data_IF_304712917973
#
_entry.id   IF_304712917973
#
_cell.length_a   1.000
_cell.length_b   1.000
_cell.length_c   1.000
_cell.angle_alpha   90.00
_cell.angle_beta   90.00
_cell.angle_gamma   90.00
#
_symmetry.space_group_name_H-M   'P 1'
#
loop_
_entity.id
_entity.type
_entity.pdbx_description
1 polymer ?
#
# COMPACT_ATOMS: atom_id res chain seq x y z
N UNK A 1 -3.84 16.96 -14.21
CA UNK A 1 -4.20 16.66 -12.63
C UNK A 1 -5.65 17.46 -12.50
N UNK A 2 -5.76 18.31 -12.67
CA UNK A 2 -7.47 19.23 -12.32
C UNK A 2 -8.41 18.05 -12.18
N UNK A 3 -8.86 18.37 -10.63
CA UNK A 3 -10.24 17.58 -10.66
C UNK A 3 -9.74 15.70 -10.46
N UNK A 4 -8.50 15.07 -10.25
CA UNK A 4 -8.53 14.23 -9.44
C UNK A 4 -8.49 14.18 -8.32
N UNK A 5 -9.27 13.31 -7.50
CA UNK A 5 -9.20 13.29 -5.72
C UNK A 5 -8.43 11.83 -5.87
N UNK A 6 -7.57 12.40 -4.85
CA UNK A 6 -6.61 10.82 -4.47
C UNK A 6 -8.14 9.95 -4.05
N UNK A 7 -7.84 8.43 -4.50
CA UNK A 7 -8.83 7.22 -4.39
C UNK A 7 -8.95 7.04 -2.78
N UNK A 8 -8.18 7.42 -2.06
CA UNK A 8 -8.08 7.16 -0.25
C UNK A 8 -8.42 7.97 0.36
N UNK A 9 -7.88 8.89 0.25
CA UNK A 9 -7.81 10.21 1.40
C UNK A 9 -9.67 11.16 0.93
N UNK A 10 -9.85 10.98 -0.77
CA UNK A 10 -10.81 11.78 -0.79
C UNK A 10 -10.51 13.04 -1.48
N UNK A 11 -9.25 13.84 -0.42
CA UNK A 11 -9.04 15.25 -1.07
C UNK A 11 -8.90 15.09 -2.40
N UNK A 12 -9.24 16.33 -2.94
CA UNK A 12 -8.29 16.92 -4.29
C UNK A 12 -6.78 16.76 -4.56
N UNK A 13 -5.86 16.08 -5.44
CA UNK A 13 -4.70 16.06 -5.64
C UNK A 13 -4.31 17.38 -5.71
N UNK A 14 -4.83 18.49 -6.32
CA UNK A 14 -4.32 20.24 -5.83
C UNK A 14 -4.50 21.21 -4.76
N UNK A 15 -5.39 20.00 -4.05
CA UNK A 15 -5.73 21.13 -2.30
C UNK A 15 -4.35 20.09 -1.45
N UNK A 16 -3.87 19.55 -1.89
CA UNK A 16 -2.37 18.65 -1.28
C UNK A 16 -1.82 19.78 -0.79
N UNK A 17 -0.81 20.13 0.60
CA UNK A 17 0.27 20.93 1.08
C UNK A 17 1.51 20.74 0.22
N UNK A 18 1.08 19.14 -0.10
CA UNK A 18 2.70 18.95 -0.76
C UNK A 18 2.03 17.82 -2.19
N UNK A 19 3.42 17.83 -3.04
CA UNK A 19 2.74 16.79 -3.80
C UNK A 19 2.53 15.28 -3.95
N UNK A 20 1.57 15.05 -4.85
CA UNK A 20 1.14 13.76 -4.83
C UNK A 20 2.29 12.74 -5.13
N UNK A 21 2.12 11.26 -4.20
CA UNK A 21 2.88 10.64 -5.02
C UNK A 21 2.22 9.46 -5.62
N UNK A 22 3.17 8.92 -6.49
CA UNK A 22 2.69 8.46 -7.83
C UNK A 22 3.04 6.87 -7.70
N UNK A 23 1.87 5.86 -7.87
CA UNK A 23 2.26 4.75 -8.11
C UNK A 23 2.04 4.31 -9.74
N UNK A 24 3.06 3.45 -10.07
CA UNK A 24 3.34 3.18 -11.64
C UNK A 24 1.87 1.66 -11.75
N UNK A 25 1.03 2.23 -12.68
CA UNK A 25 -0.34 1.06 -13.21
C UNK A 25 -0.08 -0.36 -13.17
N UNK A 26 1.61 -0.88 -14.13
CA UNK A 26 1.92 -1.76 -14.22
C UNK A 26 2.92 -1.76 -13.21
N UNK A 27 3.12 -3.65 -12.87
CA UNK A 27 4.59 -4.07 -12.57
C UNK A 27 5.67 -3.25 -13.88
N UNK A 28 6.30 -2.69 -13.92
CA UNK A 28 7.21 -3.32 -14.74
C UNK A 28 8.54 -3.95 -14.44
N UNK A 29 9.24 -4.54 -15.73
CA UNK A 29 9.67 -5.56 -15.77
C UNK A 29 11.06 -5.60 -14.42
N UNK A 30 11.14 -6.96 -14.15
CA UNK A 30 11.82 -7.16 -12.94
C UNK A 30 13.34 -7.08 -13.53
N UNK A 31 13.66 -6.85 -14.52
CA UNK A 31 15.12 -6.29 -15.02
C UNK A 31 15.62 -4.51 -14.81
N UNK A 32 14.10 -3.86 -14.74
CA UNK A 32 14.70 -2.46 -15.06
C UNK A 32 14.00 -1.75 -13.20
N UNK A 33 14.87 -1.22 -12.10
CA UNK A 33 15.04 -1.33 -10.68
C UNK A 33 14.08 -0.04 -10.31
N UNK A 34 14.25 0.60 -11.64
CA UNK A 34 13.41 1.86 -11.76
C UNK A 34 12.15 1.67 -11.75
N UNK A 35 11.56 0.84 -12.36
CA UNK A 35 9.98 0.08 -12.16
C UNK A 35 9.54 -0.09 -11.03
N UNK A 36 10.09 -0.82 -9.65
CA UNK A 36 9.72 -0.85 -8.47
C UNK A 36 10.05 0.53 -7.46
N UNK A 37 10.29 1.30 -8.20
CA UNK A 37 10.08 2.56 -7.20
C UNK A 37 8.66 3.67 -7.26
N UNK A 38 8.31 4.04 -6.44
CA UNK A 38 7.23 5.02 -6.42
C UNK A 38 7.90 6.71 -7.25
N UNK A 39 6.59 6.94 -7.36
CA UNK A 39 7.42 8.65 -7.83
C UNK A 39 6.53 9.73 -7.61
N UNK A 40 7.38 11.11 -7.21
CA UNK A 40 7.03 12.26 -7.07
C UNK A 40 7.86 13.19 -7.88
N UNK A 41 7.38 14.58 -7.50
CA UNK A 41 8.32 15.77 -7.92
C UNK A 41 8.60 15.59 -9.32
N UNK A 42 10.07 16.20 -9.50
CA UNK A 42 10.63 16.12 -10.57
C UNK A 42 10.99 14.21 -10.96
N UNK A 43 10.85 13.83 -10.10
CA UNK A 43 11.42 12.05 -10.55
C UNK A 43 10.18 11.29 -11.29
N UNK A 44 9.11 12.46 -11.26
CA UNK A 44 7.36 11.68 -11.77
C UNK A 44 7.94 12.15 -13.30
N UNK A 45 8.33 13.34 -13.87
CA UNK A 45 8.30 13.77 -15.41
C UNK A 45 8.69 12.70 -15.83
N UNK A 46 10.33 12.35 -14.77
CA UNK A 46 11.59 11.92 -15.50
C UNK A 46 10.79 10.10 -16.10
N UNK A 47 10.07 9.57 -15.27
CA UNK A 47 9.66 8.78 -15.26
C UNK A 47 8.31 8.39 -16.26
N UNK A 48 7.43 9.46 -16.34
CA UNK A 48 6.55 9.24 -17.31
C UNK A 48 7.34 9.51 -18.66
N UNK A 49 7.96 10.15 -18.83
CA UNK A 49 8.97 10.46 -20.08
C UNK A 49 9.47 9.04 -20.64
N UNK A 50 9.80 8.06 -19.73
CA UNK A 50 10.38 7.03 -19.98
C UNK A 50 9.79 5.60 -20.18
N UNK A 51 8.14 6.06 -19.80
CA UNK A 51 7.18 5.54 -20.10
C UNK A 51 5.56 5.97 -20.32
N UNK A 52 5.31 6.39 -21.46
CA UNK A 52 4.26 7.20 -21.79
C UNK A 52 3.27 6.25 -21.51
N UNK A 53 3.00 5.00 -21.87
CA UNK A 53 2.15 4.13 -22.42
C UNK A 53 1.92 3.57 -20.80
N UNK A 54 2.14 4.01 -19.48
CA UNK A 54 2.09 3.30 -18.53
C UNK A 54 1.29 4.71 -17.75
N UNK A 55 0.27 3.98 -17.10
CA UNK A 55 -0.63 5.00 -16.01
C UNK A 55 0.32 4.94 -14.75
N UNK A 56 -0.04 5.97 -14.20
CA UNK A 56 0.25 6.87 -12.96
C UNK A 56 -1.07 7.20 -12.34
N UNK A 57 -1.36 6.35 -11.11
CA UNK A 57 -1.56 6.33 -9.50
C UNK A 57 -1.51 7.53 -9.03
N UNK A 58 -2.30 8.75 -8.68
CA UNK A 58 -1.67 9.74 -7.51
C UNK A 58 -2.80 9.14 -6.31
N UNK A 59 -1.91 9.80 -5.23
CA UNK A 59 -2.37 9.37 -4.02
C UNK A 59 -1.76 10.64 -3.21
N UNK A 60 -2.35 10.74 -2.11
CA UNK A 60 -2.15 11.58 -0.91
C UNK A 60 -1.03 9.80 -0.35
N UNK A 61 0.35 10.75 -0.31
CA UNK A 61 1.51 9.50 0.40
C UNK A 61 1.23 9.94 2.04
N UNK A 62 0.70 10.39 2.99
CA UNK A 62 0.43 10.33 4.27
C UNK A 62 -0.57 9.09 4.60
N UNK A 63 -1.46 9.20 3.41
CA UNK A 63 -2.51 8.60 3.78
C UNK A 63 -2.51 6.85 3.35
N UNK A 64 -1.88 7.29 2.26
CA UNK A 64 -1.68 5.94 1.53
C UNK A 64 -0.47 4.82 2.42
N UNK A 65 0.62 5.84 3.05
CA UNK A 65 1.28 4.82 4.15
C UNK A 65 0.41 4.58 5.42
N UNK A 66 -0.42 5.09 5.82
CA UNK A 66 -1.40 5.07 6.95
C UNK A 66 -2.25 3.45 6.12
N UNK A 67 -2.90 3.72 5.31
CA UNK A 67 -3.99 2.64 4.78
C UNK A 67 -2.91 1.23 4.50
N UNK A 68 -1.68 1.38 3.88
CA UNK A 68 -0.54 0.37 4.30
C UNK A 68 -0.31 -0.71 5.25
N UNK A 69 0.38 -0.02 6.16
CA UNK A 69 0.74 -0.12 7.51
C UNK A 69 -0.62 -0.47 8.35
N UNK A 70 -1.59 -0.48 8.71
CA UNK A 70 -3.21 0.27 8.98
C UNK A 70 -3.27 -1.37 8.71
N UNK A 71 -3.48 -1.60 7.27
CA UNK A 71 -4.57 -2.86 6.78
C UNK A 71 -3.44 -3.68 6.55
N UNK A 72 -1.97 -3.88 7.02
CA UNK A 72 -0.78 -4.49 6.05
C UNK A 72 -1.21 -5.09 4.84
N UNK A 73 -1.93 -4.74 4.37
CA UNK A 73 -2.15 -5.16 2.68
C UNK A 73 -1.57 -4.16 1.77
N UNK A 74 -0.52 -4.61 1.79
CA UNK A 74 0.95 -4.28 0.85
C UNK A 74 0.50 -3.99 -0.68
N UNK A 75 -0.50 -3.08 -0.93
CA UNK A 75 -1.35 -3.22 -2.48
C UNK A 75 -1.41 -1.30 -2.89
N UNK A 76 -1.44 -1.41 -4.32
CA UNK A 76 -1.76 -0.50 -4.84
C UNK A 76 -3.46 -0.75 -4.75
N UNK A 77 -4.07 0.33 -3.98
CA UNK A 77 -5.74 0.24 -3.92
C UNK A 77 -6.74 0.67 -5.09
N UNK A 78 -5.95 0.99 -6.23
CA UNK A 78 -6.48 1.28 -7.67
C UNK A 78 -7.00 -0.04 -8.01
N UNK A 79 -5.55 -1.24 -8.19
CA UNK A 79 -5.49 -2.31 -9.29
C UNK A 79 -5.18 -3.33 -8.45
N UNK A 80 -5.29 -3.03 -7.03
CA UNK A 80 -4.87 -4.36 -6.14
C UNK A 80 -3.49 -4.85 -6.07
N UNK A 81 -2.39 -4.62 -7.52
CA UNK A 81 -1.31 -4.90 -7.36
C UNK A 81 -0.69 -4.76 -6.29
N UNK A 82 0.32 -6.17 -5.73
CA UNK A 82 1.32 -5.71 -4.67
C UNK A 82 2.07 -5.25 -4.76
N UNK A 83 2.50 -4.32 -3.73
CA UNK A 83 4.11 -3.24 -4.27
C UNK A 83 4.89 -4.48 -3.86
N UNK A 84 6.33 -3.62 -4.54
CA UNK A 84 7.44 -3.70 -3.97
C UNK A 84 8.36 -2.86 -2.88
N UNK A 85 8.84 -3.90 -2.63
CA UNK A 85 10.00 -3.01 -1.22
C UNK A 85 10.27 -1.42 -1.37
N UNK A 86 10.75 -1.42 -3.30
CA UNK A 86 11.33 -0.10 -3.47
C UNK A 86 10.58 1.06 -3.39
N UNK A 87 9.31 0.16 -4.05
CA UNK A 87 7.97 1.30 -3.95
C UNK A 87 7.65 1.67 -2.44
N UNK A 88 7.55 0.96 -1.52
CA UNK A 88 7.97 1.00 0.13
C UNK A 88 8.38 2.41 0.89
N UNK A 89 10.14 1.80 0.02
CA UNK A 89 11.13 2.97 0.43
C UNK A 89 11.05 3.95 0.04
N UNK A 90 10.44 4.62 -1.65
CA UNK A 90 10.25 5.49 -1.96
C UNK A 90 9.43 6.22 -1.07
N UNK A 91 8.12 5.34 -0.83
CA UNK A 91 7.01 6.42 -0.02
C UNK A 91 7.71 6.63 1.37
N UNK A 92 8.76 5.68 2.00
CA UNK A 92 9.36 6.49 3.70
C UNK A 92 10.07 7.67 3.07
N UNK A 93 10.68 7.61 2.11
CA UNK A 93 11.76 8.67 1.62
C UNK A 93 10.66 9.98 1.26
N UNK A 94 9.59 9.76 0.47
CA UNK A 94 8.83 10.78 0.46
C UNK A 94 7.72 11.14 1.41
N UNK A 95 7.59 10.71 2.89
CA UNK A 95 7.46 11.21 3.66
C UNK A 95 8.50 12.15 4.43
N UNK A 96 9.26 11.25 4.55
CA UNK A 96 10.24 12.28 4.68
C UNK A 96 11.38 13.33 4.49
N UNK A 97 11.00 13.28 3.25
CA UNK A 97 11.41 14.96 2.54
C UNK A 97 10.00 16.72 2.87
N UNK A 98 8.94 15.54 2.88
CA UNK A 98 7.75 16.64 3.33
C UNK A 98 7.19 16.61 4.49
N UNK A 99 8.51 16.46 5.42
CA UNK A 99 8.17 16.33 6.84
C UNK A 99 7.12 15.35 7.36
N UNK A 100 6.31 14.78 6.59
CA UNK A 100 5.25 13.83 7.42
C UNK A 100 5.43 12.93 8.18
N UNK A 101 4.43 12.68 9.04
CA UNK A 101 5.08 11.22 9.86
C UNK A 101 5.39 9.88 9.24
N UNK A 102 6.32 9.93 10.22
CA UNK A 102 7.11 8.70 9.74
C UNK A 102 6.33 7.26 10.41
N UNK A 103 5.79 6.68 8.97
CA UNK A 103 5.39 5.56 9.91
C UNK A 103 6.04 3.80 9.27
N UNK A 104 7.38 4.06 8.37
CA UNK A 104 8.21 3.16 8.76
C UNK A 104 7.67 2.02 7.84
N UNK A 105 7.11 2.47 6.36
CA UNK A 105 6.58 1.37 5.68
C UNK A 105 6.97 0.29 5.42
N UNK A 106 8.71 0.33 5.22
CA UNK A 106 9.55 -0.86 4.64
C UNK A 106 9.21 -2.13 5.84
N UNK A 107 9.13 -1.48 7.01
CA UNK A 107 10.06 -2.45 7.91
C UNK A 107 8.38 -3.03 8.12
N UNK A 108 7.19 -2.32 8.21
CA UNK A 108 5.48 -3.29 8.44
C UNK A 108 5.66 -3.76 7.20
N UNK A 109 6.11 -3.72 5.89
CA UNK A 109 6.34 -4.64 4.58
C UNK A 109 7.29 -5.75 5.06
N UNK A 110 8.23 -5.70 5.45
CA UNK A 110 8.96 -6.75 5.44
C UNK A 110 8.36 -7.73 6.89
N UNK A 111 8.08 -6.82 7.90
CA UNK A 111 7.76 -8.17 9.43
C UNK A 111 6.21 -8.76 8.59
N UNK A 112 5.43 -8.06 7.53
CA UNK A 112 4.30 -8.78 6.88
C UNK A 112 4.60 -9.75 6.29
N UNK A 113 6.13 -9.57 5.79
CA UNK A 113 6.36 -11.09 4.88
C UNK A 113 7.10 -12.16 5.82
N UNK A 114 7.32 -11.86 6.95
CA UNK A 114 7.90 -12.46 8.08
C UNK A 114 7.27 -13.49 8.69
N UNK A 115 5.92 -12.38 9.09
CA UNK A 115 4.70 -13.37 9.46
C UNK A 115 3.91 -13.59 8.48
N UNK A 116 4.04 -13.83 7.06
CA UNK A 116 3.06 -14.78 6.42
C UNK A 116 3.98 -15.98 6.04
N UNK A 117 5.62 -15.77 6.26
CA UNK A 117 6.46 -16.34 6.15
C UNK A 117 6.22 -17.77 7.06
N UNK A 118 6.24 -17.03 8.02
CA UNK A 118 5.79 -17.97 9.54
C UNK A 118 4.40 -18.39 9.89
N UNK A 119 3.47 -17.93 9.23
CA UNK A 119 2.25 -18.63 9.31
C UNK A 119 2.15 -19.48 8.47
N UNK A 120 2.78 -20.16 7.30
CA UNK A 120 3.10 -21.34 6.48
C UNK A 120 3.86 -22.39 7.64
N UNK A 121 4.61 -21.97 8.43
CA UNK A 121 5.04 -22.94 9.27
C UNK A 121 4.32 -23.50 10.47
N UNK A 122 3.36 -22.41 11.01
CA UNK A 122 2.67 -22.90 12.16
C UNK A 122 1.19 -22.70 11.81
N UNK A 123 0.36 -22.56 10.48
CA UNK A 123 -0.74 -23.35 9.94
C UNK A 123 -1.39 -24.14 11.19
N UNK A 124 -0.82 -24.30 12.10
CA UNK A 124 -2.20 -25.27 13.16
C UNK A 124 -3.33 -24.95 12.41
N UNK A 125 -3.72 -25.88 11.92
CA UNK A 125 -5.29 -26.10 11.14
C UNK A 125 -6.84 -26.12 12.62
N UNK A 126 -5.78 -26.36 13.60
CA UNK A 126 -6.37 -26.42 14.82
C UNK A 126 -6.56 -24.90 15.43
N UNK A 127 -6.19 -23.63 14.91
CA UNK A 127 -6.41 -22.01 15.43
C UNK A 127 -7.41 -21.64 14.53
N UNK A 128 -7.56 -22.18 13.18
CA UNK A 128 -8.85 -21.71 12.48
C UNK A 128 -9.87 -22.93 12.57
N UNK A 129 -10.10 -23.32 12.61
CA UNK A 129 -11.27 -24.12 13.42
C UNK A 129 -11.35 -24.25 14.95
N UNK A 130 -11.01 -23.70 15.67
CA UNK A 130 -11.14 -23.29 17.06
C UNK A 130 -11.74 -21.91 16.89
N UNK A 131 -11.49 -21.05 15.93
CA UNK A 131 -12.18 -19.71 15.53
C UNK A 131 -13.60 -19.41 14.87
N UNK A 132 -13.55 -20.61 13.99
CA UNK A 132 -14.78 -20.69 13.76
C UNK A 132 -15.71 -21.57 14.08
N UNK A 133 -15.47 -22.50 15.66
CA UNK A 133 -16.32 -22.37 16.53
C UNK A 133 -16.77 -21.32 17.32
N UNK A 134 -15.30 -20.80 17.94
CA UNK A 134 -15.53 -19.67 18.94
C UNK A 134 -17.22 -18.79 18.25
N UNK A 135 -16.81 -18.52 16.48
CA UNK A 135 -17.58 -17.44 16.05
C UNK A 135 -19.08 -18.30 16.18
N UNK A 136 -19.15 -19.59 15.74
CA UNK A 136 -20.46 -20.05 15.70
C UNK A 136 -20.53 -20.12 16.89
N UNK A 137 -20.28 -20.38 18.26
CA UNK A 137 -21.01 -20.37 19.26
C UNK A 137 -21.74 -19.06 19.81
N UNK A 138 -20.72 -17.98 19.15
CA UNK A 138 -21.33 -16.27 19.53
C UNK A 138 -22.81 -15.86 18.59
N UNK A 139 -22.43 -16.59 17.52
CA UNK A 139 -23.78 -16.30 16.67
C UNK A 139 -24.78 -17.57 17.49
N UNK A 140 -24.86 -18.72 17.65
CA UNK A 140 -26.07 -19.53 18.24
C UNK A 140 -27.07 -18.96 19.12
N UNK A 141 -25.86 -17.79 20.61
CA UNK A 141 -26.16 -17.62 21.50
C UNK A 141 -26.69 -15.98 21.16
N UNK A 142 -26.77 -15.62 19.79
CA UNK A 142 -27.40 -14.02 19.38
C UNK A 142 -28.80 -15.13 18.76
N UNK A 143 -29.15 -15.83 18.60
CA UNK A 143 -30.20 -16.50 17.85
C UNK A 143 -31.27 -17.15 18.81
N UNK A 144 -30.73 -17.64 19.98
CA UNK A 144 -31.88 -18.57 21.07
C UNK A 144 -32.44 -17.13 21.60
N UNK A 145 -33.67 -17.20 21.03
CA UNK A 145 -34.82 -16.13 22.06
C UNK A 145 -35.55 -17.41 22.98
#
# INVERSE_FOLDING_TARGET
>A
LAGECCPISLTPLEELDYEPFGLLGEPGDASDPSAQQGVWGAGALSALRRRPSHAVHWFDGAFLASFLVSSGAFIDPVNRRPLSRGECSSLDEYLADHKLQAVHVVDAFDLSRSVKSKGSATGDPGRVAALEREAALLLRNLFDF
#
